data_IF_437890808904
#
_entry.id   IF_437890808904
#
_cell.length_a   1.000
_cell.length_b   1.000
_cell.length_c   1.000
_cell.angle_alpha   90.00
_cell.angle_beta   90.00
_cell.angle_gamma   90.00
#
_symmetry.space_group_name_H-M   'P 1'
#
loop_
_entity.id
_entity.type
_entity.pdbx_description
1 polymer ?
#
# COMPACT_ATOMS: atom_id res chain seq x y z
N UNK A 1 -19.51 -1.57 -5.16
CA UNK A 1 -18.40 -1.00 -4.40
C UNK A 1 -17.01 -1.32 -4.90
N UNK A 2 -16.23 -0.46 -5.11
CA UNK A 2 -15.42 -0.50 -5.93
C UNK A 2 -14.09 -0.25 -5.30
N UNK A 3 -13.51 -1.45 -5.43
CA UNK A 3 -11.91 -1.47 -4.65
C UNK A 3 -10.57 -1.44 -5.88
N UNK A 4 -9.83 -0.56 -4.64
CA UNK A 4 -8.82 -0.50 -5.35
C UNK A 4 -7.06 -1.21 -4.26
N UNK A 5 -6.60 -2.21 -4.84
CA UNK A 5 -5.75 -3.00 -4.24
C UNK A 5 -4.22 -2.05 -4.39
N UNK A 6 -3.97 -1.30 -3.60
CA UNK A 6 -2.36 -0.95 -3.29
C UNK A 6 -1.44 -2.20 -3.29
N UNK A 7 -0.54 -1.87 -3.59
CA UNK A 7 0.94 -2.77 -3.57
C UNK A 7 2.01 -2.27 -4.08
N UNK A 8 3.45 -2.72 -3.23
CA UNK A 8 4.26 -1.64 -3.10
C UNK A 8 5.54 -2.81 -3.97
N UNK A 9 5.45 -4.14 -3.89
CA UNK A 9 5.97 -5.21 -4.18
C UNK A 9 5.29 -6.69 -3.90
N UNK A 10 4.25 -6.67 -3.96
CA UNK A 10 3.16 -7.72 -4.13
C UNK A 10 2.39 -7.93 -4.90
N UNK A 11 2.92 -8.22 -6.22
CA UNK A 11 1.82 -7.92 -7.35
C UNK A 11 0.90 -9.51 -7.42
N UNK A 12 1.39 -10.26 -7.25
CA UNK A 12 0.75 -11.76 -7.18
C UNK A 12 -0.32 -11.95 -6.23
N UNK A 13 -0.03 -11.54 -4.94
CA UNK A 13 -1.19 -11.22 -3.86
C UNK A 13 -2.54 -10.29 -4.48
N UNK A 14 -2.02 -9.07 -4.94
CA UNK A 14 -2.73 -8.03 -5.11
C UNK A 14 -3.33 -8.73 -6.01
N UNK A 15 -3.18 -8.85 -7.45
CA UNK A 15 -4.06 -9.49 -8.55
C UNK A 15 -4.92 -10.84 -8.26
N UNK A 16 -4.08 -11.24 -7.35
CA UNK A 16 -5.49 -12.28 -6.55
C UNK A 16 -6.68 -11.63 -5.70
N UNK A 17 -6.44 -10.99 -5.16
CA UNK A 17 -7.13 -10.21 -3.98
C UNK A 17 -8.16 -9.51 -5.37
N UNK A 18 -7.71 -8.76 -6.32
CA UNK A 18 -8.79 -8.24 -6.93
C UNK A 18 -9.79 -9.20 -7.83
N UNK A 19 -8.98 -10.42 -8.14
CA UNK A 19 -9.76 -11.69 -9.07
C UNK A 19 -10.88 -11.78 -7.65
N UNK A 20 -10.76 -12.29 -6.43
CA UNK A 20 -11.01 -12.58 -5.62
C UNK A 20 -12.70 -11.50 -5.80
N UNK A 21 -12.44 -10.17 -5.39
CA UNK A 21 -13.62 -9.38 -5.69
C UNK A 21 -14.27 -9.28 -6.97
N UNK A 22 -13.88 -9.18 -8.21
CA UNK A 22 -14.33 -9.55 -9.41
C UNK A 22 -14.97 -10.66 -9.76
N UNK A 23 -14.75 -11.71 -8.63
CA UNK A 23 -15.52 -13.08 -8.56
C UNK A 23 -17.32 -12.66 -7.76
N UNK A 24 -17.16 -12.02 -6.99
CA UNK A 24 -17.88 -11.00 -6.22
C UNK A 24 -18.87 -10.50 -6.57
N UNK A 25 -18.48 -9.94 -7.79
CA UNK A 25 -19.32 -9.18 -8.88
C UNK A 25 -18.94 -8.27 -9.07
N UNK A 26 -18.05 -7.28 -7.83
CA UNK A 26 -17.74 -5.91 -7.64
C UNK A 26 -16.77 -5.69 -8.71
N UNK A 27 -16.50 -4.17 -9.32
CA UNK A 27 -15.29 -4.18 -9.84
C UNK A 27 -13.56 -3.69 -8.88
N UNK A 28 -13.29 -3.91 -9.37
CA UNK A 28 -11.52 -4.16 -8.95
C UNK A 28 -10.41 -3.79 -9.76
N UNK A 29 -9.56 -2.63 -9.62
CA UNK A 29 -7.97 -2.55 -9.50
C UNK A 29 -6.95 -3.06 -8.59
N UNK A 30 -5.59 -3.67 -9.41
CA UNK A 30 -4.64 -2.96 -8.13
C UNK A 30 -3.32 -2.10 -8.82
N UNK A 31 -2.68 -1.51 -8.14
CA UNK A 31 -2.13 -0.27 -8.62
C UNK A 31 -1.02 -0.22 -7.58
N UNK A 32 0.01 -0.22 -8.77
CA UNK A 32 1.50 -0.12 -7.83
C UNK A 32 2.26 1.11 -7.50
N UNK A 33 2.06 1.25 -6.45
CA UNK A 33 2.43 2.62 -5.74
C UNK A 33 3.48 2.33 -4.19
N UNK A 34 4.62 2.64 -3.87
CA UNK A 34 4.90 2.58 -2.66
C UNK A 34 4.47 3.79 -1.72
N UNK A 35 4.08 4.02 -0.92
CA UNK A 35 3.65 4.69 -0.30
C UNK A 35 4.47 5.62 0.69
N UNK A 36 5.46 5.43 0.99
CA UNK A 36 6.30 6.11 1.39
C UNK A 36 7.14 7.16 0.46
N UNK A 37 6.33 6.87 -0.79
CA UNK A 37 7.04 8.12 -1.66
C UNK A 37 5.67 8.96 -2.32
N UNK A 38 5.75 10.23 -1.86
CA UNK A 38 4.48 11.56 -1.67
C UNK A 38 4.04 11.42 -4.01
N UNK A 39 5.30 11.09 -4.29
CA UNK A 39 5.25 11.40 -6.06
C UNK A 39 4.17 9.96 -6.32
N UNK A 40 4.57 8.79 -6.12
CA UNK A 40 3.79 7.18 -6.45
C UNK A 40 2.53 7.31 -5.86
N UNK A 41 2.31 8.40 -4.77
CA UNK A 41 0.96 8.57 -4.12
C UNK A 41 0.03 9.06 -4.90
N UNK A 42 0.34 10.02 -5.47
CA UNK A 42 -0.09 11.78 -6.25
C UNK A 42 -0.12 10.78 -7.55
N UNK A 43 0.15 10.05 -8.13
CA UNK A 43 -0.10 9.43 -9.38
C UNK A 43 -0.73 7.92 -9.12
N UNK A 44 -0.93 7.14 -7.81
CA UNK A 44 -1.73 6.18 -7.60
C UNK A 44 -3.50 6.94 -7.45
N UNK A 45 -3.74 8.25 -6.78
CA UNK A 45 -4.53 8.75 -6.83
C UNK A 45 -5.26 9.78 -7.83
N UNK A 46 -4.35 9.98 -9.21
CA UNK A 46 -4.87 10.26 -10.35
C UNK A 46 -5.45 9.23 -10.82
N UNK A 47 -4.70 7.82 -11.07
CA UNK A 47 -5.04 6.78 -11.78
C UNK A 47 -7.00 5.98 -11.43
N UNK A 48 -6.60 6.38 -9.48
CA UNK A 48 -7.89 5.89 -9.20
C UNK A 48 -9.23 7.30 -9.66
N UNK A 49 -8.83 8.33 -9.60
CA UNK A 49 -9.90 9.24 -9.72
C UNK A 49 -10.19 9.60 -11.68
N UNK A 50 -8.56 9.20 -11.88
CA UNK A 50 -9.38 8.99 -13.85
C UNK A 50 -9.81 7.82 -14.08
N UNK A 51 -10.03 6.63 -13.23
CA UNK A 51 -11.41 5.40 -13.29
C UNK A 51 -12.41 5.35 -12.55
N UNK A 52 -12.33 5.68 -11.75
CA UNK A 52 -13.39 5.57 -10.27
C UNK A 52 -14.36 7.22 -9.67
N UNK A 53 -13.69 8.00 -10.10
CA UNK A 53 -14.21 9.48 -10.51
C UNK A 53 -14.12 10.25 -9.06
N UNK A 54 -13.87 9.64 -8.06
CA UNK A 54 -13.70 9.97 -6.64
C UNK A 54 -12.86 8.41 -6.00
N UNK A 55 -12.55 8.57 -4.20
CA UNK A 55 -12.08 8.00 -3.37
C UNK A 55 -13.28 8.50 -2.21
N UNK A 56 -13.64 7.14 -1.79
CA UNK A 56 -14.12 6.85 -0.59
C UNK A 56 -13.44 6.83 0.73
N UNK A 57 -13.03 5.62 0.94
CA UNK A 57 -12.79 5.15 2.01
C UNK A 57 -11.14 4.68 1.37
N UNK A 58 -10.72 4.86 3.03
CA UNK A 58 -9.00 4.37 2.67
C UNK A 58 -8.65 3.44 3.89
N UNK A 59 -7.46 2.51 3.90
CA UNK A 59 -7.55 1.58 4.54
C UNK A 59 -5.95 1.61 4.37
N UNK A 60 -5.29 2.10 5.80
CA UNK A 60 -3.53 2.44 5.20
C UNK A 60 -3.34 0.90 6.21
N UNK A 61 -3.05 -0.44 5.19
CA UNK A 61 -2.54 -1.75 5.63
C UNK A 61 -1.36 -2.05 5.58
N UNK A 62 -0.58 -0.85 4.41
CA UNK A 62 0.70 -1.06 4.22
C UNK A 62 1.78 -0.62 5.36
N UNK A 63 2.67 -1.23 5.41
CA UNK A 63 3.39 -1.63 6.88
C UNK A 63 4.79 -2.06 6.91
N UNK A 64 6.05 -1.81 7.37
CA UNK A 64 7.02 -2.32 7.25
C UNK A 64 7.56 -2.45 9.11
N UNK A 65 8.12 -3.51 9.10
CA UNK A 65 9.06 -3.53 10.29
C UNK A 65 10.39 -4.38 10.03
N UNK A 66 11.23 -3.46 11.42
CA UNK A 66 12.67 -4.07 11.16
C UNK A 66 12.93 -4.39 12.45
N UNK A 67 12.85 -5.98 12.34
CA UNK A 67 13.21 -7.06 13.48
C UNK A 67 14.27 -6.57 14.05
N UNK A 68 14.95 -6.47 15.74
CA UNK A 68 16.30 -6.04 16.17
C UNK A 68 15.95 -6.77 17.43
N UNK A 69 17.06 -7.65 17.40
CA UNK A 69 17.36 -8.38 19.13
C UNK A 69 16.67 -7.28 20.11
N UNK A 70 16.20 -8.13 21.15
CA UNK A 70 15.96 -7.16 22.86
C UNK A 70 17.15 -6.47 23.06
N UNK A 71 18.69 -7.40 23.02
CA UNK A 71 19.63 -6.66 24.00
C UNK A 71 20.40 -5.65 23.20
N UNK A 72 19.69 -5.27 21.84
CA UNK A 72 20.55 -4.12 21.56
C UNK A 72 19.60 -2.82 21.29
N UNK A 73 19.29 -1.93 22.33
CA UNK A 73 18.44 -1.01 21.75
C UNK A 73 19.38 0.26 21.76
N UNK A 74 20.78 0.15 21.36
CA UNK A 74 21.72 1.26 21.34
C UNK A 74 22.03 1.16 19.79
N UNK A 75 21.54 0.26 19.30
CA UNK A 75 21.63 0.04 17.75
C UNK A 75 20.75 0.80 16.76
N UNK A 76 19.83 1.24 17.64
CA UNK A 76 18.32 1.42 16.47
C UNK A 76 18.98 2.90 16.13
N UNK A 77 19.13 2.95 14.83
CA UNK A 77 19.46 4.30 14.08
C UNK A 77 18.55 5.21 13.58
N UNK A 78 18.14 5.98 13.05
CA UNK A 78 17.53 7.28 12.64
C UNK A 78 16.98 6.32 11.57
N UNK A 79 18.08 5.93 10.59
CA UNK A 79 17.34 4.95 9.10
C UNK A 79 17.04 4.28 9.91
N UNK A 80 16.49 3.65 10.76
CA UNK A 80 15.46 2.31 11.12
C UNK A 80 14.06 3.08 11.79
N UNK A 81 14.53 4.49 12.62
CA UNK A 81 13.32 5.26 12.22
C UNK A 81 12.45 5.71 11.38
N UNK A 82 13.08 6.21 10.46
CA UNK A 82 12.43 6.54 9.08
C UNK A 82 12.25 5.70 8.28
N UNK A 83 12.15 4.52 8.19
CA UNK A 83 11.83 3.20 7.67
C UNK A 83 10.67 2.84 7.68
N UNK A 84 10.95 2.99 9.52
CA UNK A 84 9.72 2.60 10.57
C UNK A 84 8.58 3.65 10.24
N UNK A 85 8.53 4.87 10.26
CA UNK A 85 7.89 5.62 10.80
C UNK A 85 7.22 6.34 9.43
N UNK A 86 7.89 6.42 8.31
CA UNK A 86 7.11 7.01 6.57
C UNK A 86 6.41 6.09 5.82
N UNK A 87 5.82 5.27 5.99
CA UNK A 87 4.79 4.45 5.63
C UNK A 87 3.57 5.50 4.81
#
# INVERSE_FOLDING_TARGET
MDVVVNYSQSEEEASATVDEVIKDGYEAMAVQADVSSSKQVDEMMESIIEKFGRLDVVIANAGTTVFRPFEDLDGVSEDDWDHECQC
#
